data_IF_878986301499
#
_entry.id   IF_878986301499
#
_cell.length_a   1.000
_cell.length_b   1.000
_cell.length_c   1.000
_cell.angle_alpha   90.00
_cell.angle_beta   90.00
_cell.angle_gamma   90.00
#
_symmetry.space_group_name_H-M   'P 1'
#
loop_
_entity.id
_entity.type
_entity.pdbx_description
1 polymer ?
#
# COMPACT_ATOMS: atom_id res chain seq x y z
N UNK A 1 14.45 -14.84 -11.17
CA UNK A 1 13.25 -14.20 -10.14
C UNK A 1 13.30 -13.21 -10.03
N UNK A 2 12.78 -12.17 -10.86
CA UNK A 2 12.55 -10.52 -10.84
C UNK A 2 11.24 -10.41 -10.20
N UNK A 3 10.63 -10.38 -9.91
CA UNK A 3 9.40 -10.35 -9.68
C UNK A 3 8.78 -9.54 -7.89
N UNK A 4 9.34 -10.29 -7.08
CA UNK A 4 9.26 -10.17 -5.37
C UNK A 4 10.28 -8.62 -5.33
N UNK A 5 11.21 -8.76 -5.79
CA UNK A 5 12.82 -7.85 -5.16
C UNK A 5 11.70 -6.62 -6.09
N UNK A 6 11.56 -6.23 -7.54
CA UNK A 6 11.00 -5.56 -7.62
C UNK A 6 9.71 -4.86 -7.12
N UNK A 7 9.00 -5.54 -6.67
CA UNK A 7 7.30 -5.47 -6.24
C UNK A 7 7.77 -4.93 -4.85
N UNK A 8 8.60 -5.09 -4.08
CA UNK A 8 9.00 -4.57 -2.68
C UNK A 8 9.52 -3.13 -3.01
N UNK A 9 10.59 -2.69 -4.09
CA UNK A 9 10.85 -1.42 -3.91
C UNK A 9 10.02 -0.61 -4.49
N UNK A 10 9.63 -0.89 -5.39
CA UNK A 10 8.28 0.07 -5.51
C UNK A 10 7.45 -0.06 -4.57
N UNK A 11 6.92 -0.50 -3.90
CA UNK A 11 6.28 -0.05 -2.56
C UNK A 11 7.14 0.35 -1.91
N UNK A 12 8.47 0.28 -1.31
CA UNK A 12 9.10 1.40 -0.42
C UNK A 12 9.53 2.57 -1.32
N UNK A 13 9.82 2.72 -2.11
CA UNK A 13 9.41 3.87 -2.90
C UNK A 13 8.25 5.22 -2.90
N UNK A 14 6.87 3.98 -2.88
CA UNK A 14 5.42 4.72 -3.05
C UNK A 14 5.61 5.13 -1.56
N UNK A 15 5.77 4.00 -0.58
CA UNK A 15 5.47 4.35 1.01
C UNK A 15 6.43 5.86 0.94
N UNK A 16 7.47 6.27 1.02
CA UNK A 16 8.50 6.90 1.66
C UNK A 16 7.98 8.59 0.75
N UNK A 17 7.52 8.33 -0.54
CA UNK A 17 6.84 9.58 -1.15
C UNK A 17 5.99 9.96 -0.62
N UNK A 18 4.40 9.18 -0.45
CA UNK A 18 3.14 9.45 0.83
C UNK A 18 3.64 9.96 2.09
N UNK A 19 4.93 9.34 2.82
CA UNK A 19 5.16 10.14 3.92
C UNK A 19 6.25 11.54 3.77
N UNK A 20 6.65 11.54 2.77
CA UNK A 20 7.20 12.97 2.47
C UNK A 20 5.98 13.74 2.14
N UNK A 21 5.10 13.81 1.61
CA UNK A 21 4.48 14.64 1.20
C UNK A 21 3.36 14.40 2.67
N UNK A 22 3.32 13.64 3.94
CA UNK A 22 3.47 14.25 5.46
C UNK A 22 3.83 15.32 5.95
N UNK A 23 5.44 14.88 6.04
CA UNK A 23 6.29 16.09 6.49
C UNK A 23 6.53 17.38 6.15
N UNK A 24 6.36 17.40 4.66
CA UNK A 24 5.99 19.12 4.00
C UNK A 24 4.71 19.54 3.78
N UNK A 25 3.88 19.09 4.61
CA UNK A 25 2.61 19.95 4.92
C UNK A 25 2.33 20.14 6.00
N UNK A 26 3.44 20.18 7.02
CA UNK A 26 3.64 21.01 8.41
C UNK A 26 2.58 20.27 9.53
N UNK A 27 2.19 21.04 10.67
CA UNK A 27 1.34 20.57 11.76
C UNK A 27 -0.46 20.46 11.00
N UNK A 28 -0.52 20.84 10.10
CA UNK A 28 -2.11 20.84 9.77
C UNK A 28 -2.16 19.49 9.45
N UNK A 29 -3.14 19.08 10.47
CA UNK A 29 -3.69 17.46 9.98
C UNK A 29 -4.57 17.27 9.02
N UNK A 30 -5.18 18.17 8.21
CA UNK A 30 -5.74 18.87 6.89
C UNK A 30 -5.39 18.11 5.63
N UNK A 31 -5.60 16.95 5.69
CA UNK A 31 -4.93 16.28 4.73
C UNK A 31 -4.66 14.89 5.22
N UNK A 32 -4.31 14.63 6.35
CA UNK A 32 -3.45 13.38 6.79
C UNK A 32 -4.49 12.28 6.46
N UNK A 33 -6.18 12.25 6.78
CA UNK A 33 -6.88 11.83 6.03
C UNK A 33 -6.87 10.87 4.47
N UNK A 34 -6.49 11.83 3.36
CA UNK A 34 -6.21 11.46 2.49
C UNK A 34 -4.84 11.03 1.79
N UNK A 35 -3.54 10.69 2.85
CA UNK A 35 -2.67 10.17 2.54
C UNK A 35 -3.08 8.69 3.68
N UNK A 36 -3.67 8.30 4.45
CA UNK A 36 -3.95 7.34 5.07
C UNK A 36 -4.51 6.11 3.95
N UNK A 37 -5.96 6.89 3.57
CA UNK A 37 -6.05 6.49 2.19
C UNK A 37 -5.16 5.85 1.22
N UNK A 38 -4.60 7.07 0.53
CA UNK A 38 -3.74 6.19 -0.29
C UNK A 38 -2.24 5.08 0.02
N UNK A 39 -1.99 5.28 1.62
CA UNK A 39 -1.32 4.20 1.96
C UNK A 39 -1.93 2.79 2.09
N UNK A 40 -3.41 3.47 2.25
CA UNK A 40 -4.20 1.65 2.53
C UNK A 40 -4.41 1.06 1.08
N UNK A 41 -4.69 2.02 0.16
CA UNK A 41 -4.70 1.39 -1.72
C UNK A 41 -3.06 0.83 -1.72
N UNK A 42 -2.51 1.46 -1.34
CA UNK A 42 -1.20 1.19 -1.99
C UNK A 42 -0.69 -0.28 -1.82
N UNK A 43 -1.02 -0.62 0.02
CA UNK A 43 -1.00 -1.52 0.49
C UNK A 43 -1.39 -3.04 -0.28
N UNK A 44 -2.55 -2.50 -0.22
CA UNK A 44 -3.58 -3.46 -0.97
C UNK A 44 -3.54 -3.62 -2.22
N UNK A 45 -2.82 -3.19 -3.30
CA UNK A 45 -1.96 -3.43 -4.18
C UNK A 45 -1.29 -4.14 -4.08
N UNK A 46 -0.19 -3.69 -3.34
CA UNK A 46 0.60 -4.49 -3.12
C UNK A 46 1.00 -6.16 -2.69
N UNK A 47 -0.42 -6.26 -2.06
CA UNK A 47 -1.11 -7.64 -1.63
C UNK A 47 -1.79 -8.09 -2.66
N UNK A 48 -2.34 -7.90 -3.45
CA UNK A 48 -2.81 -8.68 -4.61
C UNK A 48 -2.26 -9.06 -5.93
N UNK A 49 -0.99 -8.16 -5.91
CA UNK A 49 0.22 -8.26 -6.67
C UNK A 49 0.61 -10.09 -6.27
N UNK A 50 1.45 -9.84 -4.72
CA UNK A 50 1.84 -10.97 -4.27
C UNK A 50 0.96 -12.43 -4.33
N UNK A 51 -0.41 -12.30 -4.27
CA UNK A 51 -1.42 -12.98 -3.83
C UNK A 51 -1.67 -13.66 -5.24
N UNK A 52 -1.11 -13.38 -6.51
CA UNK A 52 -1.68 -13.04 -7.61
C UNK A 52 0.13 -14.05 -8.00
N UNK A 53 1.15 -13.52 -7.26
CA UNK A 53 2.54 -14.25 -7.48
C UNK A 53 2.74 -15.45 -6.53
N UNK A 54 1.61 -15.77 -5.61
CA UNK A 54 1.73 -16.53 -5.09
C UNK A 54 0.84 -18.15 -5.83
N UNK A 55 0.02 -17.63 -6.71
CA UNK A 55 -0.51 -18.70 -7.13
C UNK A 55 -1.59 -19.03 -6.39
N UNK A 56 -1.93 -18.55 -5.38
CA UNK A 56 -3.38 -18.71 -4.50
C UNK A 56 -4.27 -19.51 -5.11
N UNK A 57 -4.74 -20.57 -5.06
CA UNK A 57 -6.30 -21.00 -5.38
C UNK A 57 -7.19 -20.31 -4.58
N UNK A 58 -8.18 -20.07 -5.06
CA UNK A 58 -9.72 -19.47 -5.14
C UNK A 58 -10.35 -20.10 -3.44
N UNK A 59 -9.44 -21.13 -3.14
CA UNK A 59 -10.19 -21.22 -1.51
C UNK A 59 -9.56 -20.59 0.00
N UNK A 60 -8.46 -19.65 -0.56
CA UNK A 60 -8.04 -18.44 0.09
C UNK A 60 -8.53 -17.11 -0.12
N UNK A 61 -8.69 -16.45 0.52
CA UNK A 61 -8.93 -14.88 0.49
C UNK A 61 -8.48 -14.52 1.28
N UNK A 62 -7.80 -13.17 0.13
CA UNK A 62 -6.93 -11.77 0.81
C UNK A 62 -8.10 -11.35 1.88
N UNK A 63 -7.84 -10.79 3.33
CA UNK A 63 -8.73 -10.14 4.30
C UNK A 63 -7.84 -9.01 4.17
N UNK A 64 -8.23 -7.82 4.01
CA UNK A 64 -7.70 -6.59 4.20
C UNK A 64 -7.91 -6.16 5.25
N UNK A 65 -7.34 -5.74 6.33
CA UNK A 65 -8.26 -5.64 7.46
C UNK A 65 -7.92 -3.72 7.73
N UNK A 66 -8.58 -3.01 7.16
CA UNK A 66 -8.39 -1.49 6.77
C UNK A 66 -9.35 -0.94 6.90
N UNK A 67 -9.87 -0.16 7.17
CA UNK A 67 -11.16 0.78 7.38
C UNK A 67 -10.68 1.90 6.75
N UNK A 68 -9.25 2.28 6.44
CA UNK A 68 -9.35 3.75 5.69
C UNK A 68 -9.28 3.56 3.90
N UNK A 69 -9.38 2.19 3.07
CA UNK A 69 -9.45 2.03 2.32
C UNK A 69 -11.08 2.51 1.29
N UNK A 70 -12.02 3.00 2.48
CA UNK A 70 -13.65 2.63 2.12
C UNK A 70 -14.21 3.89 2.23
#
# INVERSE_FOLDING_TARGET
MPDLQALREDYRLKKAALLQSVQGGGASTRGIHSVLQKLARQAATTLLALWHLAEFSDRFALVAVGGFGR
#
